data_IF_474270662156
#
_entry.id   IF_474270662156
#
_cell.length_a   1.000
_cell.length_b   1.000
_cell.length_c   1.000
_cell.angle_alpha   90.00
_cell.angle_beta   90.00
_cell.angle_gamma   90.00
#
_symmetry.space_group_name_H-M   'P 1'
#
loop_
_entity.id
_entity.type
_entity.pdbx_description
1 polymer ?
#
# COMPACT_ATOMS: atom_id res chain seq x y z
N UNK A 1 -15.30 45.71 46.16
CA UNK A 1 -14.28 44.64 45.38
C UNK A 1 -13.80 43.55 45.95
N UNK A 2 -14.96 43.31 47.15
CA UNK A 2 -14.40 42.19 48.13
C UNK A 2 -15.87 41.26 47.70
N UNK A 3 -16.80 41.18 47.43
CA UNK A 3 -17.61 40.37 46.40
C UNK A 3 -17.16 39.34 45.36
N UNK A 4 -16.75 39.94 44.32
CA UNK A 4 -16.21 39.42 42.98
C UNK A 4 -15.13 37.89 43.71
N UNK A 5 -14.34 38.32 44.63
CA UNK A 5 -12.88 37.29 45.12
C UNK A 5 -13.87 36.28 45.77
N UNK A 6 -14.67 36.11 46.65
CA UNK A 6 -15.71 35.30 47.16
C UNK A 6 -16.33 34.21 46.09
N UNK A 7 -16.88 34.49 45.20
CA UNK A 7 -17.17 33.87 43.73
C UNK A 7 -16.54 33.10 43.19
N UNK A 8 -15.20 33.88 42.82
CA UNK A 8 -13.89 33.55 41.79
C UNK A 8 -13.62 31.44 43.37
N UNK A 9 -13.73 31.95 44.57
CA UNK A 9 -13.42 30.75 45.46
C UNK A 9 -14.21 29.79 45.58
N UNK A 10 -15.53 30.12 45.40
CA UNK A 10 -16.84 29.37 45.00
C UNK A 10 -16.57 28.09 43.73
N UNK A 11 -16.18 28.92 42.70
CA UNK A 11 -16.32 27.91 41.37
C UNK A 11 -14.74 27.40 41.48
N UNK A 12 -13.92 27.96 42.04
CA UNK A 12 -12.76 26.92 42.29
C UNK A 12 -12.68 25.71 42.84
N UNK A 13 -14.02 25.64 44.12
CA UNK A 13 -14.22 24.41 44.75
C UNK A 13 -15.53 23.36 44.19
N UNK A 14 -15.74 23.76 43.22
CA UNK A 14 -15.93 22.46 41.90
C UNK A 14 -14.09 21.93 41.31
N UNK A 15 -13.70 21.46 42.43
CA UNK A 15 -12.78 20.59 42.59
C UNK A 15 -12.83 19.37 40.99
N UNK A 16 -12.21 19.65 40.41
CA UNK A 16 -11.51 18.18 39.92
C UNK A 16 -11.32 17.42 40.96
N UNK A 17 -12.30 16.27 41.74
CA UNK A 17 -11.96 15.24 42.65
C UNK A 17 -11.51 14.43 41.49
N UNK A 18 -9.86 14.59 42.09
CA UNK A 18 -9.38 13.56 41.69
C UNK A 18 -9.72 11.99 41.88
N UNK A 19 -10.43 11.51 41.77
CA UNK A 19 -11.53 10.52 41.99
C UNK A 19 -9.76 9.75 42.27
N UNK A 20 -9.14 9.32 43.49
CA UNK A 20 -8.10 8.43 43.65
C UNK A 20 -8.70 7.02 43.90
N UNK A 21 -8.18 6.24 42.53
CA UNK A 21 -8.90 5.15 41.79
C UNK A 21 -8.30 4.58 42.64
N UNK A 22 -8.74 3.43 43.24
CA UNK A 22 -8.52 2.48 44.02
C UNK A 22 -8.25 1.08 43.45
N UNK A 23 -6.84 0.68 43.85
CA UNK A 23 -6.03 -0.53 43.43
C UNK A 23 -7.15 -1.52 43.65
N UNK A 24 -7.44 -2.83 42.40
CA UNK A 24 -8.12 -3.85 42.61
C UNK A 24 -7.61 -4.44 43.65
N UNK A 25 -8.37 -5.34 44.14
CA UNK A 25 -8.10 -6.46 45.35
C UNK A 25 -8.23 -7.68 45.01
N UNK A 26 -7.34 -8.93 45.23
CA UNK A 26 -7.52 -9.98 44.74
C UNK A 26 -8.93 -10.26 44.09
N UNK A 27 -9.79 -10.88 44.51
CA UNK A 27 -10.79 -10.56 44.08
C UNK A 27 -11.44 -9.94 43.44
N UNK A 28 -11.35 -8.31 43.28
CA UNK A 28 -11.89 -7.78 41.71
C UNK A 28 -11.39 -8.43 40.82
N UNK A 29 -9.81 -8.33 41.04
CA UNK A 29 -8.96 -8.89 39.55
C UNK A 29 -9.62 -10.51 39.29
N UNK A 30 -10.15 -11.44 40.42
CA UNK A 30 -10.56 -12.78 40.11
C UNK A 30 -12.10 -12.32 39.55
N UNK A 31 -12.98 -11.48 39.93
CA UNK A 31 -14.00 -11.23 39.21
C UNK A 31 -13.96 -10.38 37.55
N UNK A 32 -12.86 -9.27 37.13
CA UNK A 32 -12.63 -9.47 35.83
C UNK A 32 -12.38 -10.99 35.59
N UNK A 33 -11.38 -11.22 35.90
CA UNK A 33 -10.53 -12.41 35.06
C UNK A 33 -11.71 -13.27 34.56
N UNK A 34 -12.83 -13.88 35.79
CA UNK A 34 -14.20 -14.61 35.70
C UNK A 34 -14.61 -14.27 34.58
N UNK A 35 -15.40 -12.96 34.42
CA UNK A 35 -16.67 -12.51 33.98
C UNK A 35 -16.30 -11.60 33.06
N UNK A 36 -15.45 -10.58 33.40
CA UNK A 36 -15.61 -10.15 32.03
C UNK A 36 -14.45 -10.50 30.89
N UNK A 37 -13.28 -11.33 31.10
CA UNK A 37 -12.68 -11.84 30.36
C UNK A 37 -13.20 -13.09 29.55
N UNK A 38 -14.08 -13.36 30.56
CA UNK A 38 -14.91 -15.39 29.32
C UNK A 38 -15.82 -14.31 28.77
N UNK A 39 -16.36 -12.80 28.75
CA UNK A 39 -17.38 -12.11 27.38
C UNK A 39 -16.27 -11.53 26.64
N UNK A 40 -15.09 -11.00 26.96
CA UNK A 40 -14.05 -10.39 25.79
C UNK A 40 -13.56 -12.09 24.66
N UNK A 41 -13.46 -13.22 25.46
CA UNK A 41 -13.00 -14.47 24.94
C UNK A 41 -13.95 -14.38 23.89
N UNK A 42 -15.04 -13.91 23.97
CA UNK A 42 -16.49 -15.06 23.09
C UNK A 42 -16.16 -13.66 22.04
N UNK A 43 -15.86 -12.21 22.47
CA UNK A 43 -15.60 -11.05 21.35
C UNK A 43 -14.56 -11.71 20.42
N UNK A 44 -13.74 -11.57 21.04
CA UNK A 44 -12.34 -12.13 20.48
C UNK A 44 -12.57 -13.33 19.66
N UNK A 45 -13.39 -13.80 19.60
CA UNK A 45 -14.04 -15.28 18.74
C UNK A 45 -14.19 -14.79 17.41
N UNK A 46 -14.79 -13.80 17.73
CA UNK A 46 -15.79 -13.16 16.61
C UNK A 46 -14.77 -12.19 15.84
N UNK A 47 -13.96 -11.26 16.86
CA UNK A 47 -12.68 -10.53 15.86
C UNK A 47 -11.71 -11.37 14.82
N UNK A 48 -11.34 -12.69 15.65
CA UNK A 48 -10.72 -13.92 14.78
C UNK A 48 -11.92 -14.42 13.67
N UNK A 49 -12.75 -14.40 13.64
CA UNK A 49 -13.47 -15.33 12.40
C UNK A 49 -13.87 -14.62 11.56
N UNK A 50 -13.76 -13.25 11.88
CA UNK A 50 -14.39 -12.13 11.05
C UNK A 50 -13.45 -11.13 10.61
N UNK A 51 -12.13 -11.81 10.90
CA UNK A 51 -10.13 -10.91 10.52
C UNK A 51 -10.51 -10.69 8.88
N UNK A 52 -10.17 -9.82 8.48
CA UNK A 52 -10.38 -9.29 7.39
C UNK A 52 -11.23 -9.13 6.49
N UNK A 53 -12.28 -9.85 7.19
CA UNK A 53 -14.04 -9.72 6.79
C UNK A 53 -14.76 -8.72 7.25
N UNK A 54 -16.13 -8.00 6.60
CA UNK A 54 -17.00 -7.57 7.28
C UNK A 54 -18.12 -8.32 7.25
N UNK A 55 -18.50 -8.17 8.90
CA UNK A 55 -19.30 -9.49 9.39
C UNK A 55 -20.84 -9.10 9.25
N UNK A 56 -21.78 -10.05 8.69
CA UNK A 56 -23.28 -9.98 8.59
C UNK A 56 -23.45 -9.13 9.77
N UNK A 57 -25.03 -7.92 9.84
CA UNK A 57 -25.63 -7.31 10.57
C UNK A 57 -26.37 -8.02 11.77
N UNK A 58 -26.49 -9.13 12.00
CA UNK A 58 -27.04 -9.81 13.42
C UNK A 58 -25.88 -10.08 14.13
N UNK A 59 -25.09 -10.58 13.27
CA UNK A 59 -23.10 -10.64 14.34
C UNK A 59 -23.03 -9.31 14.77
N UNK A 60 -23.09 -7.82 13.70
CA UNK A 60 -22.47 -7.25 14.15
C UNK A 60 -23.49 -6.57 15.72
N UNK A 61 -24.78 -6.69 15.68
CA UNK A 61 -24.98 -6.08 16.47
C UNK A 61 -25.15 -7.41 17.93
N UNK A 62 -24.65 -8.66 17.84
CA UNK A 62 -24.20 -9.58 18.87
C UNK A 62 -23.12 -9.08 19.17
N UNK A 63 -22.67 -8.27 18.94
CA UNK A 63 -20.52 -7.51 19.07
C UNK A 63 -21.34 -7.14 19.70
N UNK A 64 -21.56 -6.01 19.14
CA UNK A 64 -22.04 -4.28 19.88
C UNK A 64 -22.38 -4.96 21.64
N UNK A 65 -23.58 -5.69 21.45
CA UNK A 65 -24.02 -6.47 22.69
C UNK A 65 -22.76 -7.09 23.65
N UNK A 66 -22.47 -7.64 23.29
CA UNK A 66 -21.29 -8.31 24.18
C UNK A 66 -19.77 -6.67 24.53
N UNK A 67 -19.88 -6.59 23.69
CA UNK A 67 -19.24 -5.04 24.19
C UNK A 67 -19.66 -3.83 24.85
N UNK A 68 -20.99 -3.70 25.02
CA UNK A 68 -21.92 -3.02 26.01
C UNK A 68 -21.28 -3.91 27.30
N UNK A 69 -21.63 -5.05 27.53
CA UNK A 69 -21.65 -6.11 28.80
C UNK A 69 -20.46 -6.00 29.34
N UNK A 70 -18.63 -5.94 28.47
CA UNK A 70 -17.91 -6.08 28.99
C UNK A 70 -17.55 -4.65 29.44
N UNK A 71 -18.08 -3.02 28.91
CA UNK A 71 -17.90 -2.32 29.33
C UNK A 71 -18.30 -1.79 30.93
N UNK A 72 -19.96 -2.22 31.11
CA UNK A 72 -20.85 -2.59 32.38
C UNK A 72 -20.06 -3.14 33.48
N UNK A 73 -19.27 -4.37 33.00
CA UNK A 73 -18.18 -5.33 33.37
C UNK A 73 -17.02 -4.79 34.24
N UNK A 74 -16.68 -4.24 33.71
CA UNK A 74 -14.98 -3.55 34.10
C UNK A 74 -15.70 -1.76 34.91
N UNK A 75 -16.67 -1.25 34.46
CA UNK A 75 -17.21 -0.08 34.84
C UNK A 75 -17.71 -0.67 36.78
N UNK A 76 -18.63 -2.07 36.52
CA UNK A 76 -18.73 -2.33 37.84
C UNK A 76 -17.86 -2.41 39.19
N UNK A 77 -16.46 -3.06 38.57
CA UNK A 77 -15.42 -3.18 39.16
C UNK A 77 -14.96 -2.04 39.66
N UNK A 78 -14.86 -0.94 39.19
CA UNK A 78 -14.62 0.30 39.18
C UNK A 78 -13.20 0.52 39.90
N UNK A 79 -12.26 -0.43 39.94
CA UNK A 79 -10.66 -0.42 40.24
C UNK A 79 -9.94 0.53 39.04
N UNK A 80 -9.00 0.77 39.51
CA UNK A 80 -7.29 1.47 38.52
C UNK A 80 -7.55 0.23 37.14
N UNK A 81 -7.18 -1.18 37.40
CA UNK A 81 -6.93 -1.72 36.36
C UNK A 81 -7.83 -1.98 35.56
N UNK A 82 -9.23 -2.22 36.17
CA UNK A 82 -10.59 -2.24 35.58
C UNK A 82 -10.83 -1.60 34.65
N UNK A 83 -10.85 -0.18 34.74
CA UNK A 83 -10.93 0.90 34.30
C UNK A 83 -9.96 1.40 33.00
N UNK A 84 -8.60 0.35 33.29
CA UNK A 84 -7.67 0.86 32.44
C UNK A 84 -7.91 -0.39 31.48
N UNK A 85 -8.41 -1.18 31.47
CA UNK A 85 -9.17 -2.41 30.97
C UNK A 85 -9.79 -1.85 29.94
N UNK A 86 -11.25 -1.09 30.78
CA UNK A 86 -12.33 -0.41 29.76
C UNK A 86 -11.88 0.51 28.80
N UNK A 87 -10.69 1.28 29.22
CA UNK A 87 -10.78 2.29 28.05
C UNK A 87 -9.94 1.63 26.92
N UNK A 88 -9.05 0.26 27.55
CA UNK A 88 -8.24 -0.13 26.14
C UNK A 88 -9.28 -0.97 25.24
N UNK A 89 -9.95 -1.62 25.74
CA UNK A 89 -10.94 -2.34 24.76
C UNK A 89 -12.10 -1.36 24.62
N UNK A 90 -12.53 -0.21 24.71
CA UNK A 90 -13.37 0.98 24.44
C UNK A 90 -12.39 1.31 22.45
N UNK A 91 -11.08 1.59 22.86
CA UNK A 91 -9.94 2.06 21.30
C UNK A 91 -10.13 0.70 20.30
N UNK A 92 -9.87 -0.67 21.13
CA UNK A 92 -10.10 -1.64 20.22
C UNK A 92 -11.52 -1.79 19.56
N UNK A 93 -12.33 -1.62 20.38
CA UNK A 93 -14.10 -1.82 19.47
C UNK A 93 -14.50 -0.84 18.49
N UNK A 94 -13.89 0.22 18.81
CA UNK A 94 -13.78 1.99 17.97
C UNK A 94 -13.42 1.18 16.68
N UNK A 95 -11.82 0.95 16.82
CA UNK A 95 -11.31 0.96 15.69
C UNK A 95 -11.54 -0.30 14.90
N UNK A 96 -12.17 -1.61 15.38
CA UNK A 96 -12.77 -2.48 14.98
C UNK A 96 -14.34 -1.83 14.63
N UNK A 97 -15.25 -0.88 14.98
CA UNK A 97 -16.56 -0.69 14.30
C UNK A 97 -15.84 -0.12 13.34
N UNK A 98 -15.27 1.23 13.37
CA UNK A 98 -14.70 1.71 11.71
C UNK A 98 -14.35 0.94 10.95
N UNK A 99 -13.61 0.01 11.22
CA UNK A 99 -13.29 -1.24 10.20
C UNK A 99 -14.23 -1.83 9.18
N UNK A 100 -15.37 -2.21 10.03
CA UNK A 100 -16.82 -3.05 9.37
C UNK A 100 -17.54 -1.49 8.42
N UNK A 101 -17.19 -0.44 8.75
CA UNK A 101 -17.88 0.53 7.72
C UNK A 101 -17.02 0.09 6.24
N UNK A 102 -16.22 -1.07 6.22
CA UNK A 102 -15.74 -0.45 4.97
C UNK A 102 -14.78 0.58 4.45
N UNK A 103 -14.21 1.45 5.42
CA UNK A 103 -13.70 2.48 5.17
C UNK A 103 -12.15 1.93 4.72
N UNK A 104 -11.70 0.76 4.91
CA UNK A 104 -10.53 0.59 4.10
C UNK A 104 -10.25 0.36 3.01
N UNK A 105 -11.48 -0.59 2.39
CA UNK A 105 -11.56 -0.51 0.68
C UNK A 105 -11.82 1.03 -0.01
N UNK A 106 -12.96 1.82 0.68
CA UNK A 106 -12.85 3.53 0.51
C UNK A 106 -11.67 4.40 0.25
N UNK A 107 -10.77 4.30 1.60
CA UNK A 107 -9.80 4.62 1.18
C UNK A 107 -8.58 4.17 0.18
N UNK A 108 -8.55 2.88 -0.11
CA UNK A 108 -7.43 2.11 -1.39
C UNK A 108 -8.62 3.05 -2.20
N UNK A 109 -9.30 2.86 -2.86
CA UNK A 109 -10.68 3.25 -4.07
C UNK A 109 -9.97 4.95 -3.79
N UNK A 110 -10.15 6.18 -2.63
CA UNK A 110 -9.96 7.22 -2.88
C UNK A 110 -8.43 7.64 -3.19
N UNK A 111 -7.43 6.85 -2.87
CA UNK A 111 -5.51 7.20 -3.49
C UNK A 111 -5.58 6.32 -4.57
N UNK A 112 -6.28 5.41 -5.00
CA UNK A 112 -6.11 5.19 -6.64
C UNK A 112 -6.78 6.48 -7.33
N UNK A 113 -7.98 6.76 -6.86
CA UNK A 113 -8.33 7.71 -8.09
C UNK A 113 -7.54 8.71 -7.83
N UNK A 114 -6.86 9.15 -6.63
CA UNK A 114 -5.95 10.15 -6.78
C UNK A 114 -4.72 10.24 -7.96
N UNK A 115 -4.28 8.89 -7.79
CA UNK A 115 -3.04 8.62 -8.73
C UNK A 115 -3.30 8.30 -10.12
N UNK A 116 -4.65 7.74 -10.60
CA UNK A 116 -5.33 8.20 -11.69
C UNK A 116 -5.53 9.29 -12.01
N UNK A 117 -5.75 10.35 -11.68
CA UNK A 117 -6.06 11.29 -11.78
C UNK A 117 -7.64 11.22 -12.20
N UNK A 118 -8.80 10.48 -11.72
CA UNK A 118 -9.86 10.02 -11.72
C UNK A 118 -10.64 11.21 -11.87
N UNK A 119 -10.39 12.31 -10.54
CA UNK A 119 -11.22 13.44 -10.19
C UNK A 119 -10.43 14.54 -10.55
N UNK A 120 -10.99 15.69 -11.49
CA UNK A 120 -10.06 17.00 -11.41
C UNK A 120 -9.74 17.81 -9.97
N UNK A 121 -10.54 17.57 -9.13
CA UNK A 121 -10.08 18.32 -8.12
C UNK A 121 -9.34 17.55 -6.87
N UNK A 122 -8.82 16.33 -7.50
CA UNK A 122 -7.67 16.28 -6.73
C UNK A 122 -6.30 16.16 -6.18
N UNK A 123 -6.12 17.14 -7.57
CA UNK A 123 -4.94 17.75 -7.44
C UNK A 123 -4.77 19.01 -6.91
N UNK A 124 -5.45 19.40 -6.50
CA UNK A 124 -5.40 20.94 -5.82
C UNK A 124 -5.03 20.82 -3.99
N UNK A 125 -4.93 19.27 -3.86
CA UNK A 125 -4.50 19.72 -2.21
C UNK A 125 -3.46 18.28 -1.99
N UNK A 126 -2.57 18.48 -0.86
CA UNK A 126 -1.36 17.81 -0.73
C UNK A 126 -2.09 16.10 -0.15
N UNK A 127 -2.52 15.23 -0.46
CA UNK A 127 -3.21 14.00 0.40
C UNK A 127 -2.32 13.46 1.01
N UNK A 128 -1.01 13.06 0.31
CA UNK A 128 0.02 12.27 0.57
C UNK A 128 0.80 12.86 1.45
N UNK A 129 0.93 14.11 1.69
CA UNK A 129 1.97 14.96 2.97
C UNK A 129 2.75 13.77 4.09
N UNK A 130 3.52 13.72 4.26
CA UNK A 130 4.40 13.45 5.13
C UNK A 130 4.54 14.30 6.41
N UNK A 131 4.24 15.77 5.98
CA UNK A 131 3.98 16.72 7.18
C UNK A 131 2.63 16.91 7.82
N UNK A 132 1.90 16.14 8.79
CA UNK A 132 1.09 15.89 9.74
C UNK A 132 -0.07 17.33 9.08
N UNK A 133 0.69 18.37 9.72
CA UNK A 133 0.14 19.31 9.43
C UNK A 133 -0.58 19.87 8.34
N UNK A 134 0.10 20.18 7.10
CA UNK A 134 0.38 20.24 5.86
C UNK A 134 -0.88 18.58 5.11
N UNK A 135 -0.90 17.87 5.66
CA UNK A 135 -2.21 16.59 4.98
C UNK A 135 -3.40 16.68 6.10
N UNK A 136 -3.45 17.35 7.05
CA UNK A 136 -4.51 17.67 7.87
C UNK A 136 -5.66 18.90 7.05
N UNK A 137 -4.51 19.92 6.87
CA UNK A 137 -4.97 21.18 6.11
C UNK A 137 -5.53 20.62 4.55
N UNK A 138 -4.82 19.35 3.84
CA UNK A 138 -5.45 19.15 2.74
C UNK A 138 -6.77 18.58 2.67
N UNK A 139 -6.88 17.38 4.39
CA UNK A 139 -8.39 16.78 3.92
C UNK A 139 -9.33 17.78 4.59
N UNK A 140 -8.86 18.50 5.47
CA UNK A 140 -9.78 19.86 6.07
C UNK A 140 -10.51 20.49 4.62
N UNK A 141 -9.24 21.19 3.84
CA UNK A 141 -9.51 22.02 3.07
C UNK A 141 -10.63 21.68 1.91
N UNK A 142 -9.92 20.30 1.31
CA UNK A 142 -10.53 19.19 0.07
C UNK A 142 -11.60 18.27 0.40
N UNK A 143 -12.48 18.39 1.52
CA UNK A 143 -13.55 17.92 2.24
C UNK A 143 -14.75 17.89 1.50
N UNK A 144 -15.11 18.67 0.02
CA UNK A 144 -15.53 18.74 -1.00
C UNK A 144 -15.18 17.90 -2.05
N UNK A 145 -14.06 17.76 -2.01
CA UNK A 145 -13.26 16.81 -3.32
C UNK A 145 -13.34 15.58 -2.51
N UNK A 146 -13.35 14.97 -1.42
CA UNK A 146 -12.88 13.61 -0.77
C UNK A 146 -14.72 13.20 -0.87
N UNK A 147 -15.72 13.95 -0.53
CA UNK A 147 -16.76 13.77 -0.63
C UNK A 147 -17.44 13.38 -1.81
N UNK A 148 -16.98 14.19 -3.20
CA UNK A 148 -17.15 13.84 -4.30
C UNK A 148 -16.54 12.54 -4.70
N UNK A 149 -15.31 12.30 -4.54
CA UNK A 149 -14.66 10.83 -4.79
C UNK A 149 -15.08 9.82 -3.93
N UNK A 150 -15.65 9.86 -2.70
CA UNK A 150 -15.97 8.68 -1.79
C UNK A 150 -17.35 8.34 -2.48
N UNK A 151 -18.41 9.23 -2.23
CA UNK A 151 -19.43 9.30 -2.89
C UNK A 151 -19.89 8.03 -3.74
N UNK A 152 -19.26 7.91 -4.68
CA UNK A 152 -19.24 7.37 -5.86
C UNK A 152 -18.27 5.86 -6.11
N UNK A 153 -17.42 6.06 -5.14
CA UNK A 153 -16.04 5.39 -4.98
C UNK A 153 -16.52 4.05 -3.65
N UNK A 154 -17.34 4.44 -2.59
CA UNK A 154 -17.65 3.72 -1.74
C UNK A 154 -18.46 3.18 -1.35
N UNK A 155 -18.19 2.29 -0.47
CA UNK A 155 -19.68 1.47 0.03
C UNK A 155 -20.99 2.53 1.34
N UNK A 156 -22.49 2.90 1.23
CA UNK A 156 -23.03 4.00 1.69
C UNK A 156 -22.39 3.51 3.12
N UNK A 157 -22.18 2.22 3.70
CA UNK A 157 -21.60 2.16 5.40
C UNK A 157 -20.24 3.18 5.28
N UNK A 158 -19.72 3.34 4.44
CA UNK A 158 -18.36 3.90 4.81
C UNK A 158 -18.92 5.33 4.52
N UNK A 159 -19.76 5.81 3.42
CA UNK A 159 -20.34 7.11 3.67
C UNK A 159 -20.83 7.50 4.48
N UNK A 160 -21.88 6.84 5.53
CA UNK A 160 -22.97 7.27 6.39
C UNK A 160 -21.54 7.47 7.81
N UNK A 161 -20.79 6.54 7.92
CA UNK A 161 -19.95 6.82 8.64
C UNK A 161 -19.03 8.28 8.47
N UNK A 162 -18.14 8.60 7.17
CA UNK A 162 -17.24 9.67 6.72
C UNK A 162 -18.20 11.20 7.48
N UNK A 163 -19.52 10.92 6.80
CA UNK A 163 -20.60 12.10 6.64
C UNK A 163 -20.73 12.38 8.17
N UNK A 164 -20.65 11.90 9.20
CA UNK A 164 -21.46 11.72 10.41
C UNK A 164 -20.03 12.02 11.64
N UNK A 165 -18.67 11.33 11.21
CA UNK A 165 -17.47 11.11 11.78
C UNK A 165 -16.23 12.04 10.62
N UNK A 166 -16.31 12.75 10.02
CA UNK A 166 -15.61 13.38 9.29
C UNK A 166 -14.46 13.85 9.95
N UNK A 167 -14.45 14.82 10.95
CA UNK A 167 -13.09 15.27 11.77
C UNK A 167 -12.58 14.11 12.85
N UNK A 168 -13.61 13.65 13.09
CA UNK A 168 -12.85 12.39 13.68
C UNK A 168 -12.00 11.64 12.77
N UNK A 169 -12.29 10.91 11.85
CA UNK A 169 -11.80 10.52 10.40
C UNK A 169 -10.34 10.99 10.23
N UNK A 170 -10.32 12.18 10.14
CA UNK A 170 -9.29 13.49 9.61
C UNK A 170 -7.86 13.26 10.70
N UNK A 171 -8.39 13.47 11.78
CA UNK A 171 -7.80 13.15 13.32
C UNK A 171 -6.96 11.34 13.17
N UNK A 172 -7.81 10.77 13.12
CA UNK A 172 -7.30 9.36 12.40
C UNK A 172 -6.46 9.18 11.59
N UNK A 173 -6.59 9.51 10.23
CA UNK A 173 -5.57 10.33 9.26
C UNK A 173 -4.08 10.55 9.81
N UNK A 174 -4.29 11.31 10.57
CA UNK A 174 -3.49 12.66 10.64
C UNK A 174 -2.58 12.92 11.93
N UNK A 175 -3.41 12.52 13.12
CA UNK A 175 -2.53 12.42 14.51
C UNK A 175 -1.91 11.01 14.58
N UNK A 176 -0.85 10.90 15.05
CA UNK A 176 -0.08 9.76 14.83
C UNK A 176 -0.57 9.34 16.58
N UNK A 177 -0.89 7.69 16.75
CA UNK A 177 -1.07 8.00 17.70
C UNK A 177 -0.29 7.54 19.16
N UNK A 178 -0.53 7.57 20.36
CA UNK A 178 0.30 7.47 21.58
C UNK A 178 0.42 5.96 21.66
N UNK A 179 1.57 5.64 21.54
CA UNK A 179 2.02 3.60 21.64
C UNK A 179 3.00 3.08 20.59
N UNK A 180 3.26 1.84 20.29
CA UNK A 180 4.01 1.72 19.20
C UNK A 180 3.76 2.04 17.74
N UNK A 181 4.69 2.16 17.34
CA UNK A 181 4.71 2.50 15.58
C UNK A 181 4.18 1.00 15.40
N UNK A 182 3.70 0.92 13.81
CA UNK A 182 3.09 0.46 13.21
C UNK A 182 1.53 -0.59 13.86
N UNK A 183 1.02 -0.12 14.85
CA UNK A 183 -0.01 -0.85 15.28
C UNK A 183 -1.39 0.11 15.34
N UNK A 184 -2.57 -0.58 14.66
CA UNK A 184 -3.96 0.46 14.38
C UNK A 184 -4.18 0.92 13.46
N UNK A 185 -5.15 0.92 13.34
CA UNK A 185 -6.19 1.83 11.99
C UNK A 185 -5.67 3.21 11.38
N UNK A 186 -4.59 3.93 11.93
CA UNK A 186 -4.12 4.61 11.45
C UNK A 186 -3.12 4.82 10.58
N UNK A 187 -2.05 3.35 10.76
CA UNK A 187 -0.96 3.21 10.03
C UNK A 187 -1.84 2.21 8.92
N UNK A 188 -2.78 1.22 9.20
CA UNK A 188 -2.83 0.45 8.27
C UNK A 188 -3.93 1.14 6.99
N UNK A 189 -4.68 2.78 7.43
CA UNK A 189 -5.05 3.36 6.65
C UNK A 189 -3.65 4.35 5.87
N UNK A 190 -3.05 4.91 6.65
CA UNK A 190 -2.30 5.39 5.77
C UNK A 190 -0.78 4.74 4.72
N UNK A 191 -0.88 3.51 5.04
CA UNK A 191 -0.30 2.26 4.26
C UNK A 191 -0.84 2.20 2.72
N UNK A 192 -2.03 2.12 3.04
CA UNK A 192 -3.19 1.52 1.79
C UNK A 192 -2.80 2.55 0.50
N UNK A 193 -2.67 3.63 0.77
CA UNK A 193 -1.78 4.98 -0.52
C UNK A 193 -0.72 4.33 -1.16
N UNK A 194 0.09 3.25 -0.22
CA UNK A 194 1.22 2.21 -1.37
C UNK A 194 0.66 1.43 -2.46
N UNK A 195 -0.98 0.87 -2.26
CA UNK A 195 -1.29 -0.60 -2.59
C UNK A 195 -1.29 -0.15 -4.12
N UNK A 196 -1.80 1.33 -4.40
CA UNK A 196 -1.83 1.55 -5.91
C UNK A 196 -0.41 1.80 -7.32
N UNK A 197 0.18 2.32 -6.00
CA UNK A 197 2.12 2.36 -6.42
C UNK A 197 2.13 0.51 -7.10
N UNK A 198 2.25 0.17 -6.41
CA UNK A 198 2.94 -1.28 -5.53
C UNK A 198 2.21 -2.18 -7.32
N UNK A 199 0.75 -1.96 -7.15
CA UNK A 199 -0.19 -2.81 -8.27
C UNK A 199 0.33 -2.29 -9.37
N UNK A 200 0.67 -0.91 -9.73
CA UNK A 200 1.39 0.03 -10.83
C UNK A 200 2.54 -0.71 -11.25
N UNK A 201 3.75 -1.05 -10.17
CA UNK A 201 5.25 -1.54 -10.51
C UNK A 201 4.63 -3.30 -11.38
N UNK A 202 3.97 -3.71 -10.48
CA UNK A 202 3.89 -5.04 -10.64
C UNK A 202 3.48 -5.36 -12.44
N UNK A 203 2.79 -4.47 -12.50
CA UNK A 203 2.09 -3.71 -14.06
C UNK A 203 3.01 -3.59 -15.21
N UNK A 204 3.84 -2.70 -14.64
CA UNK A 204 5.03 -2.61 -15.04
C UNK A 204 6.01 -3.12 -15.62
N UNK A 205 6.36 -3.73 -14.58
CA UNK A 205 7.28 -5.20 -14.62
C UNK A 205 6.87 -6.46 -15.33
N UNK A 206 5.40 -6.53 -15.62
CA UNK A 206 5.26 -7.19 -16.42
C UNK A 206 4.97 -7.19 -17.70
N UNK A 207 4.53 -5.87 -18.49
CA UNK A 207 4.63 -4.87 -19.12
C UNK A 207 6.08 -4.98 -20.11
N UNK A 208 7.24 -5.06 -19.09
CA UNK A 208 8.60 -5.11 -18.99
C UNK A 208 8.82 -6.67 -19.52
N UNK A 209 8.76 -7.28 -18.93
CA UNK A 209 8.81 -8.76 -19.54
C UNK A 209 8.28 -9.15 -20.83
N UNK A 210 7.23 -8.61 -20.96
CA UNK A 210 6.99 -8.60 -22.56
C UNK A 210 7.44 -8.59 -23.48
N UNK A 211 8.01 -7.22 -23.39
CA UNK A 211 9.00 -6.38 -24.58
C UNK A 211 10.37 -7.34 -24.45
N UNK A 212 11.20 -7.57 -23.16
CA UNK A 212 12.31 -8.14 -23.43
C UNK A 212 12.33 -9.68 -23.59
N UNK A 213 10.78 -10.33 -23.50
CA UNK A 213 11.07 -11.83 -23.84
C UNK A 213 9.94 -11.91 -24.27
N UNK A 214 9.49 -11.07 -25.56
CA UNK A 214 8.43 -11.51 -26.58
C UNK A 214 7.85 -12.61 -26.95
N UNK A 215 6.69 -13.12 -26.39
CA UNK A 215 5.58 -14.54 -26.93
C UNK A 215 5.91 -14.04 -28.45
N UNK A 216 6.04 -15.17 -29.49
CA UNK A 216 6.04 -15.39 -30.71
C UNK A 216 4.60 -14.67 -31.57
N UNK A 217 4.51 -14.18 -32.41
CA UNK A 217 2.96 -12.82 -33.21
C UNK A 217 2.24 -14.23 -33.18
N UNK A 218 2.34 -15.14 -33.51
CA UNK A 218 0.82 -16.53 -32.79
C UNK A 218 -0.10 -16.00 -31.52
N UNK A 219 1.29 -15.97 -30.78
CA UNK A 219 0.78 -15.89 -29.08
C UNK A 219 0.23 -14.30 -28.58
N UNK A 220 0.96 -13.28 -29.58
CA UNK A 220 0.37 -11.68 -29.63
C UNK A 220 -0.96 -11.90 -30.30
N UNK A 221 -1.17 -12.36 -30.96
CA UNK A 221 -2.82 -12.39 -31.53
C UNK A 221 -3.53 -12.78 -30.83
N UNK A 222 -3.43 -13.84 -30.27
CA UNK A 222 -4.32 -14.30 -29.09
C UNK A 222 -4.38 -13.80 -27.65
N UNK A 223 -3.51 -13.35 -27.20
CA UNK A 223 -3.54 -11.98 -25.99
C UNK A 223 -3.63 -10.45 -26.08
N UNK A 224 -4.34 -10.23 -27.53
CA UNK A 224 -4.24 -8.98 -28.05
C UNK A 224 -4.88 -7.73 -27.31
N UNK A 225 -5.71 -8.43 -26.18
CA UNK A 225 -6.00 -7.34 -24.85
C UNK A 225 -5.36 -6.74 -24.22
N UNK A 226 -4.59 -7.87 -23.64
CA UNK A 226 -3.36 -7.86 -22.72
C UNK A 226 -1.79 -6.88 -23.25
N UNK A 227 -1.70 -7.39 -24.47
CA UNK A 227 -0.95 -6.21 -25.43
C UNK A 227 -1.25 -4.87 -25.82
N UNK A 228 -2.48 -4.52 -26.45
CA UNK A 228 -3.64 -3.42 -26.49
C UNK A 228 -3.48 -2.71 -24.93
N UNK A 229 -3.48 -3.55 -24.33
CA UNK A 229 -3.72 -2.77 -21.99
C UNK A 229 -2.69 -2.07 -21.94
N UNK A 230 -1.20 -3.02 -22.42
CA UNK A 230 0.19 -2.10 -22.19
C UNK A 230 0.62 -0.96 -23.37
N UNK A 231 0.39 -1.12 -24.40
CA UNK A 231 0.62 -0.08 -25.78
C UNK A 231 0.24 1.27 -24.83
N UNK A 232 -1.01 0.82 -24.66
CA UNK A 232 -1.81 2.58 -23.43
C UNK A 232 -1.40 3.23 -22.66
N UNK A 233 -0.60 2.37 -21.81
CA UNK A 233 0.03 2.80 -20.57
C UNK A 233 0.91 3.82 -20.75
N UNK A 234 -0.06 4.85 -20.08
CA UNK A 234 0.38 6.19 -19.60
C UNK A 234 0.84 6.59 -18.13
N UNK A 235 1.45 5.39 -17.82
CA UNK A 235 1.94 5.21 -16.51
C UNK A 235 3.41 6.46 -16.21
N UNK A 236 2.84 7.50 -15.18
CA UNK A 236 4.52 8.01 -14.52
C UNK A 236 5.53 7.58 -14.03
N UNK A 237 6.02 6.45 -14.40
CA UNK A 237 7.06 5.87 -14.03
C UNK A 237 8.16 6.35 -13.08
N UNK A 238 8.38 7.80 -13.17
CA UNK A 238 8.88 8.58 -11.94
C UNK A 238 8.24 8.79 -11.21
N UNK A 239 7.27 9.03 -10.79
CA UNK A 239 6.03 9.72 -10.31
C UNK A 239 5.57 7.93 -8.95
N UNK A 240 5.44 6.94 -9.84
CA UNK A 240 5.37 5.73 -9.35
C UNK A 240 6.72 5.48 -8.41
N UNK A 241 7.85 5.56 -9.01
CA UNK A 241 9.16 5.21 -8.37
C UNK A 241 9.22 6.01 -7.21
N UNK A 242 8.95 7.61 -7.08
CA UNK A 242 9.25 8.29 -5.90
C UNK A 242 8.49 7.98 -5.17
N UNK A 243 7.39 7.99 -5.08
CA UNK A 243 6.55 7.41 -4.38
C UNK A 243 6.24 6.17 -4.06
N UNK A 244 6.61 5.43 -4.58
CA UNK A 244 7.05 3.58 -3.51
C UNK A 244 8.54 3.68 -3.02
N UNK A 245 9.41 4.44 -3.01
CA UNK A 245 10.48 4.82 -2.04
C UNK A 245 9.82 5.33 -1.03
N UNK A 246 8.92 6.42 -0.57
CA UNK A 246 8.14 7.07 0.39
C UNK A 246 7.70 5.77 1.27
N UNK A 247 6.67 4.60 0.14
CA UNK A 247 6.12 3.60 0.98
C UNK A 247 6.66 2.47 1.30
N UNK A 248 8.27 2.30 0.85
CA UNK A 248 9.21 1.19 1.93
C UNK A 248 9.77 1.84 2.36
N UNK A 249 9.72 3.13 2.88
CA UNK A 249 10.74 3.88 4.46
C UNK A 249 9.98 4.07 4.76
N UNK A 250 8.29 4.60 4.66
CA UNK A 250 7.53 4.83 6.11
C UNK A 250 6.25 4.06 6.25
N UNK A 251 6.09 3.33 5.44
CA UNK A 251 4.90 1.98 5.80
C UNK A 251 5.51 1.20 6.71
N UNK A 252 4.65 0.63 7.55
CA UNK A 252 4.34 -0.21 8.46
C UNK A 252 4.45 -1.75 7.86
N UNK A 253 3.63 -2.05 6.87
CA UNK A 253 3.26 -3.71 5.92
C UNK A 253 4.91 -3.91 5.21
N UNK A 254 5.68 -2.84 4.89
CA UNK A 254 6.54 -3.53 4.12
C UNK A 254 7.90 -3.19 4.34
N UNK A 255 8.39 -4.88 4.01
CA UNK A 255 9.70 -5.31 4.56
C UNK A 255 11.09 -4.12 4.51
N UNK A 256 11.66 -3.40 5.90
CA UNK A 256 12.66 -2.80 5.34
C UNK A 256 14.08 -3.00 4.81
N UNK A 257 14.75 -2.50 4.44
CA UNK A 257 15.71 -2.72 3.57
C UNK A 257 15.90 -3.19 2.19
N UNK A 258 14.43 -2.37 1.45
CA UNK A 258 14.36 -3.15 0.09
C UNK A 258 14.42 -1.90 -0.43
N UNK A 259 15.03 -0.74 -0.54
CA UNK A 259 15.30 0.38 -0.96
C UNK A 259 15.97 0.26 -1.75
N UNK A 260 17.04 -0.42 -1.82
CA UNK A 260 17.91 -0.82 -3.19
C UNK A 260 17.85 -1.57 -4.18
N UNK A 261 16.84 -2.49 -3.18
CA UNK A 261 16.49 -3.63 -4.74
C UNK A 261 15.42 -2.38 -5.83
N UNK A 262 14.26 -1.89 -4.68
CA UNK A 262 13.06 -0.72 -5.22
C UNK A 262 14.00 0.42 -6.38
N UNK A 263 15.33 0.64 -5.62
CA UNK A 263 15.61 1.69 -6.63
C UNK A 263 16.48 1.17 -7.63
N UNK A 264 17.15 -0.18 -7.83
CA UNK A 264 17.62 -0.98 -8.69
C UNK A 264 16.18 -1.24 -10.02
N UNK A 265 15.26 -1.60 -9.44
CA UNK A 265 13.56 -1.72 -9.97
C UNK A 265 13.68 -0.38 -11.17
N UNK A 266 13.12 0.04 -10.12
CA UNK A 266 13.35 1.68 -10.76
C UNK A 266 14.30 2.26 -12.28
N UNK A 267 15.26 2.35 -11.84
CA UNK A 267 16.23 2.33 -12.73
C UNK A 267 16.09 1.61 -13.83
N UNK A 268 15.76 0.12 -13.64
CA UNK A 268 15.62 -0.08 -15.06
C UNK A 268 13.97 0.24 -15.30
N UNK A 269 13.12 0.33 -14.76
CA UNK A 269 11.78 0.12 -15.19
C UNK A 269 11.88 1.95 -16.15
N UNK A 270 12.76 2.20 -16.03
CA UNK A 270 13.45 4.23 -16.69
C UNK A 270 13.83 3.94 -17.93
N UNK A 271 14.44 2.83 -18.34
CA UNK A 271 14.67 2.33 -19.46
C UNK A 271 14.31 1.90 -20.40
N UNK A 272 12.60 1.51 -19.90
CA UNK A 272 11.89 0.84 -20.49
C UNK A 272 11.05 1.46 -21.89
N UNK A 273 11.40 3.08 -21.69
CA UNK A 273 10.29 3.54 -23.12
C UNK A 273 11.56 3.78 -24.11
N UNK A 274 12.58 3.03 -23.92
CA UNK A 274 13.63 3.12 -25.07
C UNK A 274 13.56 0.99 -25.19
N UNK A 275 13.27 0.55 -24.83
CA UNK A 275 13.20 -0.97 -25.31
C UNK A 275 12.68 -1.21 -26.51
N UNK A 276 13.81 -1.35 -27.44
CA UNK A 276 13.14 -2.23 -28.94
C UNK A 276 12.99 -3.19 -28.78
N UNK A 277 11.25 -4.03 -28.49
CA UNK A 277 11.12 -4.96 -28.70
C UNK A 277 11.85 -5.89 -30.08
N UNK A 278 11.81 -5.67 -31.01
CA UNK A 278 12.21 -5.98 -31.87
C UNK A 278 13.78 -6.75 -32.32
N UNK A 279 14.58 -5.65 -31.62
CA UNK A 279 16.06 -6.61 -30.89
C UNK A 279 15.71 -7.88 -30.12
N UNK A 280 15.28 -7.93 -29.10
CA UNK A 280 14.99 -9.13 -28.36
C UNK A 280 14.16 -10.15 -29.02
N UNK A 281 13.24 -9.82 -29.85
CA UNK A 281 12.17 -10.94 -30.81
C UNK A 281 13.63 -11.73 -31.90
N UNK A 282 14.38 -10.79 -32.26
CA UNK A 282 15.54 -11.35 -33.30
C UNK A 282 16.33 -12.19 -32.44
N UNK A 283 17.09 -11.30 -31.67
CA UNK A 283 18.11 -12.49 -30.36
C UNK A 283 17.68 -13.45 -30.06
N UNK A 284 16.39 -13.52 -29.75
CA UNK A 284 15.32 -15.35 -29.35
C UNK A 284 15.54 -15.83 -30.59
N UNK A 285 15.19 -15.54 -31.82
CA UNK A 285 14.97 -16.53 -32.66
C UNK A 285 16.46 -16.88 -33.38
N UNK A 286 17.28 -16.17 -33.03
CA UNK A 286 19.02 -16.33 -33.21
C UNK A 286 19.24 -17.02 -32.58
N UNK A 287 18.62 -17.23 -31.22
CA UNK A 287 19.45 -18.30 -30.28
C UNK A 287 18.52 -19.53 -30.35
N UNK A 288 17.48 -19.97 -30.92
CA UNK A 288 16.17 -20.55 -31.25
C UNK A 288 16.89 -21.42 -32.47
N UNK A 289 17.82 -20.71 -33.18
CA UNK A 289 17.98 -21.48 -34.94
C UNK A 289 19.47 -21.74 -34.73
N UNK A 290 20.12 -22.63 -35.24
CA UNK A 290 21.48 -23.39 -35.87
C UNK A 290 21.95 -22.32 -36.40
N UNK A 291 23.14 -21.46 -35.80
CA UNK A 291 23.37 -20.45 -36.53
C UNK A 291 24.47 -20.94 -37.80
N UNK A 292 24.90 -20.65 -38.70
CA UNK A 292 25.75 -21.44 -39.80
C UNK A 292 26.61 -20.76 -39.61
N UNK A 293 28.15 -21.13 -38.65
CA UNK A 293 29.49 -20.73 -38.37
C UNK A 293 30.38 -20.85 -39.20
N UNK A 294 29.84 -21.31 -40.94
CA UNK A 294 30.70 -21.33 -42.27
C UNK A 294 30.15 -19.26 -42.71
N UNK A 295 29.29 -18.59 -42.10
CA UNK A 295 28.38 -17.71 -42.86
C UNK A 295 29.43 -16.60 -41.98
N UNK A 296 29.38 -16.59 -40.95
CA UNK A 296 29.74 -16.10 -39.66
C UNK A 296 30.98 -16.09 -39.08
N UNK A 297 31.88 -15.51 -39.58
CA UNK A 297 33.80 -16.63 -39.46
C UNK A 297 33.46 -15.85 -37.38
N UNK A 298 33.24 -14.92 -36.96
CA UNK A 298 33.34 -14.79 -35.45
C UNK A 298 32.85 -15.32 -34.74
N UNK A 299 31.97 -16.73 -35.15
CA UNK A 299 30.97 -17.61 -34.64
C UNK A 299 31.90 -18.73 -34.26
N UNK A 300 32.59 -19.11 -35.41
CA UNK A 300 33.86 -20.67 -35.14
C UNK A 300 34.77 -20.30 -34.04
N UNK A 301 34.88 -19.64 -33.23
CA UNK A 301 35.69 -18.85 -32.24
C UNK A 301 35.01 -18.91 -31.06
N UNK A 302 33.71 -19.14 -30.65
CA UNK A 302 32.86 -19.15 -29.87
C UNK A 302 32.33 -20.28 -29.50
N UNK A 303 31.84 -20.69 -28.42
CA UNK A 303 30.76 -22.26 -28.24
C UNK A 303 29.55 -21.62 -28.30
N UNK A 304 28.50 -21.95 -29.15
CA UNK A 304 27.48 -21.66 -28.98
C UNK A 304 26.88 -20.66 -28.58
N UNK A 305 26.28 -19.88 -27.26
CA UNK A 305 25.51 -19.02 -27.21
C UNK A 305 27.00 -17.55 -27.17
N UNK A 306 28.41 -17.89 -27.32
CA UNK A 306 28.67 -16.87 -26.27
C UNK A 306 29.30 -15.97 -27.21
N UNK A 307 29.23 -15.89 -28.77
CA UNK A 307 28.81 -14.75 -29.62
C UNK A 307 28.74 -13.60 -28.64
N UNK A 308 27.02 -13.32 -28.16
CA UNK A 308 26.61 -12.42 -27.77
C UNK A 308 27.61 -12.20 -26.43
N UNK A 309 28.70 -12.23 -26.20
CA UNK A 309 29.87 -11.97 -24.77
C UNK A 309 30.37 -10.68 -25.94
N UNK A 310 30.39 -11.19 -27.40
CA UNK A 310 31.50 -9.61 -28.23
C UNK A 310 30.34 -9.04 -29.28
N UNK A 311 30.68 -7.73 -28.95
CA UNK A 311 29.64 -6.98 -29.45
C UNK A 311 29.47 -6.60 -31.00
N UNK A 312 30.50 -7.19 -31.64
CA UNK A 312 30.85 -6.69 -32.85
C UNK A 312 30.67 -7.85 -33.37
N UNK A 313 30.78 -9.10 -33.26
CA UNK A 313 30.52 -10.32 -33.79
C UNK A 313 28.53 -10.59 -33.32
N UNK A 314 28.10 -9.93 -32.29
CA UNK A 314 26.82 -10.33 -32.33
C UNK A 314 26.31 -8.97 -33.18
N UNK A 315 26.77 -8.32 -33.53
CA UNK A 315 26.15 -6.89 -34.59
C UNK A 315 26.16 -7.67 -35.78
N UNK A 316 27.40 -8.00 -36.00
CA UNK A 316 27.23 -8.74 -37.86
C UNK A 316 26.18 -9.78 -37.71
N UNK A 317 26.19 -10.95 -36.64
CA UNK A 317 25.11 -11.49 -36.99
C UNK A 317 23.89 -11.02 -36.82
N UNK A 318 23.23 -9.96 -36.25
CA UNK A 318 21.96 -9.27 -36.45
C UNK A 318 22.30 -8.88 -37.73
N UNK A 319 22.90 -8.03 -38.47
CA UNK A 319 22.81 -7.52 -39.78
C UNK A 319 22.38 -8.28 -40.49
N UNK A 320 22.71 -9.83 -40.41
CA UNK A 320 22.76 -10.64 -41.51
C UNK A 320 21.33 -11.17 -41.43
N UNK A 321 20.95 -11.71 -39.84
CA UNK A 321 19.71 -12.03 -39.64
C UNK A 321 18.83 -12.03 -38.74
N UNK A 322 18.24 -10.39 -39.19
CA UNK A 322 17.71 -9.51 -38.13
C UNK A 322 16.96 -8.38 -39.41
N UNK A 323 15.86 -8.04 -39.22
CA UNK A 323 15.01 -6.66 -39.69
C UNK A 323 15.89 -5.32 -39.34
N UNK A 324 15.85 -4.68 -40.40
CA UNK A 324 16.48 -3.06 -39.72
C UNK A 324 15.87 -2.51 -38.71
N UNK A 325 14.84 -2.38 -37.91
CA UNK A 325 14.25 -2.51 -37.22
C UNK A 325 14.69 -3.22 -35.63
N UNK A 326 15.19 -4.48 -35.86
CA UNK A 326 16.05 -4.58 -34.47
C UNK A 326 16.95 -4.15 -34.82
N UNK A 327 17.89 -3.64 -35.30
CA UNK A 327 18.93 -2.72 -35.70
C UNK A 327 19.04 -1.53 -34.92
N UNK A 328 17.85 -0.51 -34.77
CA UNK A 328 17.69 0.60 -34.10
C UNK A 328 18.28 1.18 -33.05
N UNK A 329 19.16 1.21 -32.62
CA UNK A 329 20.12 1.45 -31.36
C UNK A 329 20.49 0.64 -30.65
N UNK A 330 20.70 -0.37 -31.46
CA UNK A 330 21.71 -1.67 -31.03
C UNK A 330 22.53 -1.81 -30.16
N UNK A 331 23.70 -0.53 -29.47
CA UNK A 331 24.74 -0.56 -28.53
C UNK A 331 24.30 0.00 -28.15
N UNK A 332 22.73 0.34 -27.61
CA UNK A 332 22.67 0.45 -25.86
C UNK A 332 21.44 -0.71 -25.57
N UNK A 333 20.99 -1.20 -27.02
CA UNK A 333 20.54 -2.47 -26.65
C UNK A 333 20.70 -3.56 -26.40
N UNK A 334 21.92 -3.76 -26.66
CA UNK A 334 23.40 -4.58 -26.25
C UNK A 334 24.02 -4.63 -25.13
N UNK A 335 24.42 -3.07 -24.80
CA UNK A 335 25.33 -2.41 -23.66
C UNK A 335 24.21 -2.75 -22.23
N UNK A 336 22.97 -2.98 -22.60
CA UNK A 336 21.90 -3.34 -21.41
C UNK A 336 21.38 -4.40 -21.29
N UNK A 337 21.65 -5.32 -22.57
CA UNK A 337 21.91 -6.40 -22.13
C UNK A 337 22.92 -7.56 -21.49
N UNK A 338 24.00 -7.24 -22.30
CA UNK A 338 25.35 -7.30 -21.28
C UNK A 338 25.44 -7.28 -19.49
N UNK A 339 24.89 -6.29 -19.41
CA UNK A 339 24.67 -5.91 -18.07
C UNK A 339 23.84 -6.51 -17.41
N UNK A 340 22.79 -6.88 -17.88
CA UNK A 340 22.35 -7.97 -17.00
C UNK A 340 22.80 -9.13 -16.95
N UNK A 341 23.26 -10.10 -18.19
CA UNK A 341 24.13 -11.48 -18.06
C UNK A 341 25.25 -11.10 -17.19
N UNK A 342 26.24 -10.05 -17.39
CA UNK A 342 27.28 -9.83 -16.47
C UNK A 342 26.83 -9.95 -14.70
N UNK A 343 25.57 -9.51 -14.69
CA UNK A 343 25.23 -9.02 -13.08
C UNK A 343 25.07 -10.87 -12.55
N UNK A 344 24.95 -11.78 -13.11
CA UNK A 344 25.01 -13.20 -12.98
C UNK A 344 25.82 -13.83 -12.83
N UNK A 345 26.64 -13.81 -13.45
CA UNK A 345 28.28 -14.46 -13.59
C UNK A 345 29.21 -13.82 -11.81
N UNK A 346 29.13 -12.69 -11.73
CA UNK A 346 29.40 -12.60 -10.48
C UNK A 346 28.65 -12.69 -8.82
N UNK A 347 27.68 -13.55 -8.91
CA UNK A 347 26.77 -14.34 -7.80
C UNK A 347 27.05 -15.59 -7.24
N UNK A 348 27.49 -16.08 -8.54
CA UNK A 348 28.35 -17.59 -8.06
C UNK A 348 29.17 -17.95 -7.27
#
# INVERSE_FOLDING_TARGET
MYILFILCLYVFNHTFGIQILKNCTPSDRQIAQDKCGAIEELLDSYFEKYDGQIPPEDVKENMTDLYKNIMECYEMIGCQEALESKMNFEVEFENWSIFNTGIKDCMAEFYGAIYEERYNCTNEFEWFSTDPSTKRDAYLNGKSCFFEVTSIECSNSSQNYLTTNYNKFVDLLTQKPDGPACEGLHYELNDLKCNQPISTLFTQTFSFFGKVMPMGEDKKSEYKEVYDFFEQDKTNKTITCMVLNDCFKTSCTFPKGMEQMIGTVCKELKKMDNVNEHFFECMKSILSQKLNGTVYSCIQKESGLDFFKDKDCAKEVMTGECPEEALVDFDNQWKWTSEIVNKKENKN
#
